data_IF_238315406797
#
_entry.id   IF_238315406797
#
_cell.length_a   1.000
_cell.length_b   1.000
_cell.length_c   1.000
_cell.angle_alpha   90.00
_cell.angle_beta   90.00
_cell.angle_gamma   90.00
#
_symmetry.space_group_name_H-M   'P 1'
#
loop_
_entity.id
_entity.type
_entity.pdbx_description
1 polymer ?
#
# COMPACT_ATOMS: atom_id res chain seq x y z
N UNK A 1 -2.28 -0.66 -25.23
CA UNK A 1 -2.34 -0.26 -23.94
C UNK A 1 -2.72 -1.00 -23.27
N UNK A 2 -3.52 -0.21 -21.98
CA UNK A 2 -3.35 -1.44 -20.93
C UNK A 2 -4.52 -2.80 -21.57
N UNK A 3 -5.32 -2.94 -22.56
CA UNK A 3 -6.30 -3.84 -22.73
C UNK A 3 -5.27 -4.82 -23.71
N UNK A 4 -4.21 -4.18 -24.34
CA UNK A 4 -3.22 -5.36 -25.11
C UNK A 4 -2.44 -5.88 -24.36
N UNK A 5 -2.60 -5.36 -22.95
CA UNK A 5 -1.53 -6.52 -21.89
C UNK A 5 -1.84 -7.52 -21.07
N UNK A 6 -3.30 -6.94 -20.38
CA UNK A 6 -4.40 -7.96 -20.14
C UNK A 6 -5.20 -8.96 -21.09
N UNK A 7 -5.52 -8.63 -22.59
CA UNK A 7 -5.00 -9.49 -23.46
C UNK A 7 -4.00 -10.55 -23.81
N UNK A 8 -2.76 -10.08 -23.71
CA UNK A 8 -2.12 -10.98 -23.62
C UNK A 8 -1.46 -12.05 -22.70
N UNK A 9 -1.76 -11.46 -21.62
CA UNK A 9 -1.66 -11.87 -20.29
C UNK A 9 -3.09 -13.60 -20.50
N UNK A 10 -4.25 -13.07 -20.78
CA UNK A 10 -5.41 -13.93 -20.86
C UNK A 10 -5.19 -14.80 -22.15
N UNK A 11 -4.59 -14.59 -22.93
CA UNK A 11 -3.85 -15.79 -23.98
C UNK A 11 -2.85 -16.63 -23.57
N UNK A 12 -2.08 -16.29 -22.38
CA UNK A 12 -1.30 -17.31 -21.79
C UNK A 12 -1.91 -18.26 -20.62
N UNK A 13 -3.30 -18.21 -20.61
CA UNK A 13 -4.37 -18.68 -19.29
C UNK A 13 -4.16 -17.72 -18.08
N UNK A 14 -3.17 -16.83 -17.46
CA UNK A 14 -3.47 -16.00 -17.06
C UNK A 14 -4.01 -15.46 -16.73
N UNK A 15 -4.61 -14.84 -14.89
CA UNK A 15 -5.11 -13.83 -14.79
C UNK A 15 -4.61 -12.76 -14.77
N UNK A 16 -4.71 -11.29 -14.98
CA UNK A 16 -4.63 -10.05 -14.79
C UNK A 16 -4.99 -9.24 -13.75
N UNK A 17 -4.07 -8.96 -12.79
CA UNK A 17 -3.99 -7.65 -11.69
C UNK A 17 -3.50 -6.58 -11.80
N UNK A 18 -4.19 -5.54 -11.05
CA UNK A 18 -3.77 -3.76 -11.28
C UNK A 18 -3.78 -3.34 -9.57
N UNK A 19 -2.39 -2.53 -9.57
CA UNK A 19 -2.13 -1.70 -8.14
C UNK A 19 -3.35 -0.58 -8.23
N UNK A 20 -3.91 -0.38 -7.59
CA UNK A 20 -4.44 1.45 -7.48
C UNK A 20 -4.09 1.70 -5.89
N UNK A 21 -3.73 3.25 -6.39
CA UNK A 21 -3.37 4.15 -5.45
C UNK A 21 -3.51 5.68 -5.95
N UNK A 22 -3.50 5.99 -4.64
CA UNK A 22 -3.16 7.51 -4.62
C UNK A 22 -1.27 8.19 -3.99
N UNK A 23 -0.58 8.75 -4.61
CA UNK A 23 0.66 8.60 -4.14
C UNK A 23 0.43 10.01 -2.65
N UNK A 24 -0.46 10.61 -2.82
CA UNK A 24 -0.34 11.48 -1.67
C UNK A 24 0.47 12.61 -1.59
N UNK A 25 1.11 12.71 -0.36
CA UNK A 25 2.37 13.46 -0.24
C UNK A 25 3.69 13.28 -0.81
N UNK A 26 3.72 12.11 -1.17
CA UNK A 26 5.03 11.46 -2.32
C UNK A 26 4.66 12.30 -3.72
N UNK A 27 3.93 12.67 -3.89
CA UNK A 27 4.07 13.29 -5.53
C UNK A 27 4.50 14.74 -5.10
N UNK A 28 4.62 15.32 -6.26
CA UNK A 28 5.43 16.50 -6.28
C UNK A 28 5.02 17.29 -7.31
N UNK A 29 4.79 18.79 -7.10
CA UNK A 29 4.13 19.86 -7.95
C UNK A 29 3.77 20.17 -9.12
N UNK A 30 5.39 20.11 -9.69
CA UNK A 30 5.75 19.92 -11.11
C UNK A 30 5.30 18.93 -11.68
N UNK A 31 4.90 17.65 -11.42
CA UNK A 31 4.21 15.90 -11.83
C UNK A 31 2.86 16.33 -11.93
N UNK A 32 2.13 16.54 -10.98
CA UNK A 32 0.56 16.68 -10.98
C UNK A 32 0.11 18.07 -10.91
N UNK A 33 0.81 18.81 -11.19
CA UNK A 33 0.52 20.31 -11.74
C UNK A 33 -0.14 21.16 -10.37
N UNK A 34 -0.36 20.54 -9.33
CA UNK A 34 -1.33 21.13 -8.09
C UNK A 34 -0.10 20.60 -6.58
N UNK A 35 -0.59 21.39 -5.79
CA UNK A 35 -0.20 21.03 -4.35
C UNK A 35 -0.29 19.65 -4.16
N UNK A 36 0.78 18.96 -3.96
CA UNK A 36 0.15 17.80 -3.17
C UNK A 36 -1.07 17.64 -2.25
N UNK A 37 -1.70 16.63 -2.22
CA UNK A 37 -2.68 16.39 -1.31
C UNK A 37 -2.39 15.19 -0.23
N UNK A 38 -2.51 15.28 1.10
CA UNK A 38 -1.88 14.57 2.48
C UNK A 38 -3.27 14.76 3.55
N UNK A 39 -3.03 13.70 4.75
CA UNK A 39 -4.33 13.45 5.89
C UNK A 39 -3.92 14.79 6.36
N UNK A 40 -2.51 15.47 6.55
CA UNK A 40 -2.51 16.94 6.90
C UNK A 40 -1.43 17.47 6.17
N UNK A 41 -1.60 18.77 6.15
CA UNK A 41 -1.16 19.99 5.59
C UNK A 41 0.61 19.60 6.72
N UNK A 42 1.89 19.69 5.52
CA UNK A 42 2.93 19.22 5.86
C UNK A 42 4.24 19.65 4.84
N UNK A 43 5.72 19.22 5.35
CA UNK A 43 6.47 19.33 4.36
C UNK A 43 7.17 17.89 4.43
N UNK A 44 7.52 17.21 2.85
CA UNK A 44 7.36 16.13 2.72
C UNK A 44 9.47 16.39 2.04
N UNK A 45 9.62 15.59 3.04
CA UNK A 45 11.53 16.04 3.14
C UNK A 45 12.14 14.47 1.92
N UNK A 46 11.43 13.80 1.49
CA UNK A 46 11.65 12.51 0.95
C UNK A 46 11.45 12.92 -1.00
N UNK A 47 10.53 13.86 -1.39
CA UNK A 47 9.94 14.84 -1.98
C UNK A 47 9.89 16.02 -1.60
N UNK A 48 11.29 16.96 -1.42
CA UNK A 48 11.05 18.22 -1.28
C UNK A 48 9.53 19.20 -1.94
N UNK A 49 8.90 18.99 -1.17
CA UNK A 49 7.83 19.71 -1.37
C UNK A 49 6.62 20.15 -0.49
N UNK A 50 6.01 21.17 -0.53
CA UNK A 50 5.05 21.68 0.38
C UNK A 50 3.53 20.60 0.10
N UNK A 51 2.98 19.94 1.36
CA UNK A 51 1.34 19.38 0.90
C UNK A 51 0.93 19.62 1.87
N UNK A 52 -0.53 19.89 1.26
CA UNK A 52 -1.94 20.05 1.50
C UNK A 52 -2.64 19.28 2.47
N UNK A 53 -3.24 19.26 3.55
CA UNK A 53 -4.00 18.65 4.33
C UNK A 53 -5.19 18.80 3.55
N UNK A 54 -6.14 17.42 3.00
CA UNK A 54 -7.08 17.45 2.42
C UNK A 54 -8.75 17.87 3.64
N UNK A 55 -9.28 18.70 3.02
CA UNK A 55 -10.70 18.65 3.37
C UNK A 55 -11.69 17.46 3.50
N UNK A 56 -12.34 18.12 4.46
CA UNK A 56 -13.60 16.70 4.68
C UNK A 56 -14.35 16.84 3.77
N UNK A 57 -14.90 17.68 2.93
CA UNK A 57 -15.98 17.63 1.71
C UNK A 57 -14.89 16.91 0.05
N UNK A 58 -13.59 16.73 0.43
CA UNK A 58 -12.80 16.42 -0.40
C UNK A 58 -12.51 14.59 -0.23
N UNK A 59 -13.19 14.54 0.95
CA UNK A 59 -12.95 13.04 1.15
C UNK A 59 -13.74 11.98 0.55
N UNK A 60 -15.12 12.26 0.52
CA UNK A 60 -16.07 11.63 -0.63
C UNK A 60 -15.99 11.68 -1.95
N UNK A 61 -15.15 12.47 -2.48
CA UNK A 61 -14.92 12.53 -3.70
C UNK A 61 -13.66 11.76 -3.87
N UNK A 62 -12.52 11.75 -3.46
CA UNK A 62 -11.78 10.71 -3.50
C UNK A 62 -11.82 9.75 -3.34
N UNK A 63 -12.60 9.09 -2.53
CA UNK A 63 -13.13 7.62 -2.11
C UNK A 63 -14.04 7.26 -3.22
N UNK A 64 -14.66 7.96 -4.01
CA UNK A 64 -15.43 7.43 -5.16
C UNK A 64 -14.70 7.50 -6.37
N UNK A 65 -13.47 8.14 -6.58
CA UNK A 65 -12.28 8.18 -7.45
C UNK A 65 -11.92 6.73 -7.31
N UNK A 66 -11.47 5.85 -6.28
CA UNK A 66 -11.08 4.70 -5.94
C UNK A 66 -12.28 3.30 -6.30
N UNK A 67 -13.49 3.28 -6.53
CA UNK A 67 -14.76 2.99 -6.82
C UNK A 67 -14.64 2.91 -8.46
N UNK A 68 -14.29 4.65 -9.12
CA UNK A 68 -13.95 4.66 -10.45
C UNK A 68 -13.31 4.06 -11.39
N UNK A 69 -11.66 4.03 -10.50
CA UNK A 69 -11.06 3.24 -10.73
C UNK A 69 -10.97 1.45 -11.17
N UNK A 70 -12.17 0.95 -10.40
CA UNK A 70 -12.34 -0.65 -10.24
C UNK A 70 -12.98 -0.72 -11.77
N UNK A 71 -14.08 0.23 -12.03
CA UNK A 71 -14.61 0.14 -13.34
C UNK A 71 -13.62 0.12 -14.49
N UNK A 72 -12.53 1.25 -14.08
CA UNK A 72 -11.88 1.72 -15.48
C UNK A 72 -11.08 0.23 -15.23
N UNK A 73 -10.78 -0.42 -14.55
CA UNK A 73 -9.71 -1.80 -14.46
C UNK A 73 -10.56 -2.76 -15.00
N UNK A 74 -11.43 -2.83 -14.88
CA UNK A 74 -12.48 -3.62 -15.49
C UNK A 74 -12.91 -3.88 -17.04
N UNK A 75 -13.02 -3.08 -17.32
CA UNK A 75 -12.93 -1.86 -18.79
C UNK A 75 -11.69 -2.25 -19.60
N UNK A 76 -10.61 -2.48 -18.49
CA UNK A 76 -9.25 -2.50 -19.58
C UNK A 76 -9.21 -4.30 -19.47
N UNK A 77 -9.71 -4.85 -19.17
CA UNK A 77 -10.01 -6.28 -18.78
C UNK A 77 -9.29 -6.73 -18.07
N UNK A 78 -8.96 -6.04 -16.73
CA UNK A 78 -8.45 -6.79 -15.39
C UNK A 78 -9.13 -7.71 -14.46
N UNK A 79 -9.38 -8.51 -13.84
CA UNK A 79 -9.60 -9.65 -13.37
C UNK A 79 -9.84 -9.13 -11.90
N UNK A 80 -8.45 -8.55 -11.38
CA UNK A 80 -8.33 -8.05 -9.77
C UNK A 80 -7.80 -6.85 -9.86
N UNK A 81 -8.73 -6.56 -8.59
CA UNK A 81 -7.72 -4.67 -8.16
C UNK A 81 -7.26 -4.67 -6.83
N UNK A 82 -6.15 -4.28 -6.82
CA UNK A 82 -5.17 -4.43 -5.13
C UNK A 82 -5.00 -2.69 -4.86
N UNK A 83 -5.88 -2.59 -3.74
CA UNK A 83 -5.88 -1.03 -2.92
C UNK A 83 -4.66 -0.58 -2.25
N UNK A 84 -3.76 0.28 -3.17
CA UNK A 84 -2.55 0.19 -2.16
C UNK A 84 -3.03 0.87 -0.56
N UNK A 85 -2.81 0.33 0.52
CA UNK A 85 -3.35 1.33 2.11
C UNK A 85 -2.16 1.48 2.63
N UNK A 86 -0.80 0.93 1.95
CA UNK A 86 0.62 0.55 2.43
C UNK A 86 1.19 1.73 2.36
N UNK A 87 2.64 1.85 2.82
CA UNK A 87 3.86 2.66 2.52
C UNK A 87 4.30 3.92 2.32
N UNK A 88 2.80 4.16 3.07
CA UNK A 88 3.05 6.20 3.05
C UNK A 88 2.44 6.73 2.29
N UNK A 89 1.65 5.72 1.33
CA UNK A 89 0.60 6.23 -0.07
C UNK A 89 -0.47 6.50 0.80
N UNK A 90 -1.60 7.62 0.43
CA UNK A 90 -2.83 8.45 0.53
C UNK A 90 -3.44 7.82 1.78
N UNK A 91 -3.56 6.44 1.60
CA UNK A 91 -4.83 5.85 2.86
C UNK A 91 -3.61 5.31 3.79
N UNK A 92 -2.39 5.26 3.75
CA UNK A 92 -1.66 4.58 4.94
C UNK A 92 -0.93 5.88 5.57
N UNK A 93 -1.30 7.25 5.06
CA UNK A 93 -1.16 8.04 5.57
C UNK A 93 -1.89 8.85 6.09
N UNK A 94 -3.42 8.79 6.29
CA UNK A 94 -4.90 8.60 6.81
C UNK A 94 -4.35 7.51 8.14
N UNK A 95 -4.01 6.35 8.00
CA UNK A 95 -4.01 5.34 9.05
C UNK A 95 -2.69 5.59 9.78
N UNK A 96 -1.66 5.79 9.15
CA UNK A 96 -0.45 6.26 10.14
C UNK A 96 -0.50 7.81 10.97
N UNK A 97 -0.41 7.54 12.61
CA UNK A 97 -0.41 8.53 13.34
C UNK A 97 0.88 10.17 12.94
N UNK A 98 1.96 9.05 12.58
CA UNK A 98 3.38 10.01 11.77
C UNK A 98 2.91 10.83 10.90
N UNK A 99 1.65 10.75 10.03
CA UNK A 99 1.16 11.86 8.77
C UNK A 99 -0.16 11.86 9.51
N UNK A 100 -0.96 11.61 9.77
CA UNK A 100 -1.87 12.27 10.67
C UNK A 100 -2.33 12.94 11.45
N UNK A 101 -2.01 14.10 11.74
CA UNK A 101 -2.23 14.92 12.45
C UNK A 101 -3.76 15.75 13.10
N UNK A 102 -4.94 15.34 11.91
CA UNK A 102 -6.07 15.95 12.28
C UNK A 102 -6.47 15.79 13.69
N UNK A 103 -7.45 16.65 13.72
CA UNK A 103 -8.16 16.98 14.97
C UNK A 103 -9.44 17.01 15.01
N UNK A 104 -9.97 16.56 13.82
CA UNK A 104 -11.44 15.96 13.39
C UNK A 104 -11.87 14.53 13.23
N UNK A 105 -13.11 13.96 13.09
CA UNK A 105 -13.72 12.85 13.02
C UNK A 105 -12.29 11.77 12.24
N UNK A 106 -11.14 12.22 11.26
CA UNK A 106 -10.72 11.42 10.36
C UNK A 106 -9.32 11.76 11.47
N UNK A 107 -9.12 11.78 12.57
CA UNK A 107 -7.63 11.87 12.91
C UNK A 107 -7.83 11.23 14.65
N UNK A 108 -6.53 11.47 15.23
CA UNK A 108 -6.30 11.04 16.61
C UNK A 108 -6.36 9.55 16.97
N UNK A 109 -7.92 9.04 17.54
CA UNK A 109 -7.85 7.38 17.45
C UNK A 109 -7.93 6.47 16.48
N UNK A 110 -7.45 5.24 16.59
CA UNK A 110 -7.00 4.72 15.44
C UNK A 110 -8.78 4.24 14.49
N UNK A 111 -9.94 4.55 15.04
CA UNK A 111 -11.10 3.94 14.56
C UNK A 111 -11.52 5.82 13.38
N UNK A 112 -11.03 6.60 14.25
CA UNK A 112 -11.40 7.97 13.69
C UNK A 112 -10.22 7.39 12.19
N UNK A 113 -9.14 7.28 11.91
CA UNK A 113 -7.90 7.13 11.21
C UNK A 113 -8.38 6.40 10.24
N UNK A 114 -9.10 5.14 10.28
CA UNK A 114 -9.85 4.33 9.69
C UNK A 114 -10.94 4.72 8.56
N UNK A 115 -11.67 5.78 9.24
CA UNK A 115 -12.68 6.05 8.32
C UNK A 115 -12.44 6.34 7.02
N UNK A 116 -11.14 7.02 6.17
CA UNK A 116 -10.94 7.69 5.02
C UNK A 116 -10.88 6.33 4.63
N UNK A 117 -10.05 4.98 4.81
CA UNK A 117 -10.24 3.44 4.29
C UNK A 117 -11.32 3.32 4.62
N UNK A 118 -12.04 3.13 5.56
CA UNK A 118 -13.40 2.52 5.27
C UNK A 118 -14.44 2.96 4.11
N UNK A 119 -14.25 4.22 3.70
CA UNK A 119 -14.71 4.94 2.77
C UNK A 119 -14.54 4.28 1.46
N UNK A 120 -12.93 4.57 1.30
CA UNK A 120 -12.57 4.28 -0.07
C UNK A 120 -13.06 2.47 -0.52
N UNK A 121 -13.22 1.33 0.73
CA UNK A 121 -13.23 0.05 0.49
C UNK A 121 -14.85 0.19 0.30
N UNK A 122 -15.57 1.08 1.08
CA UNK A 122 -16.91 0.99 0.82
C UNK A 122 -17.40 1.47 -0.98
N UNK A 123 -16.79 2.40 -1.36
CA UNK A 123 -16.50 2.60 -3.05
C UNK A 123 -16.17 0.81 -3.72
N UNK A 124 -14.97 0.87 -3.34
CA UNK A 124 -14.36 -0.12 -3.87
C UNK A 124 -15.13 -1.75 -4.11
N UNK A 125 -15.89 -1.78 -3.09
CA UNK A 125 -16.74 -3.46 -3.03
C UNK A 125 -18.10 -3.11 -3.26
N UNK A 126 -18.34 -1.99 -3.91
CA UNK A 126 -19.59 -1.43 -4.35
C UNK A 126 -19.37 -1.72 -5.97
N UNK A 127 -17.97 -0.94 -6.60
CA UNK A 127 -17.75 -1.18 -8.17
C UNK A 127 -17.42 -2.86 -8.34
N UNK A 128 -16.86 -3.01 -7.24
CA UNK A 128 -16.20 -4.42 -7.79
C UNK A 128 -17.87 -5.51 -7.56
N UNK A 129 -18.75 -5.41 -6.67
CA UNK A 129 -19.53 -6.31 -7.11
C UNK A 129 -20.34 -6.53 -7.78
N UNK A 130 -20.61 -5.27 -8.54
CA UNK A 130 -21.63 -4.68 -9.92
C UNK A 130 -20.45 -4.95 -11.23
N UNK A 131 -18.91 -5.43 -11.20
CA UNK A 131 -17.93 -5.36 -12.33
C UNK A 131 -17.94 -6.58 -12.34
N UNK A 132 -17.79 -7.71 -10.88
CA UNK A 132 -17.18 -9.30 -11.02
C UNK A 132 -15.93 -9.01 -10.69
N UNK A 133 -15.33 -8.42 -10.20
CA UNK A 133 -13.95 -7.88 -9.95
C UNK A 133 -13.43 -8.03 -8.85
N UNK A 134 -12.11 -9.34 -8.39
CA UNK A 134 -11.84 -9.59 -7.09
C UNK A 134 -10.93 -8.41 -6.84
N UNK A 135 -11.11 -8.06 -4.94
CA UNK A 135 -10.85 -7.35 -4.44
C UNK A 135 -9.09 -7.48 -3.71
N UNK A 136 -8.09 -7.00 -3.41
CA UNK A 136 -6.99 -7.42 -2.52
C UNK A 136 -6.39 -6.03 -2.17
N UNK A 137 -6.30 -5.92 -0.46
CA UNK A 137 -5.60 -4.89 -0.45
C UNK A 137 -4.17 -5.02 0.21
N UNK A 138 -3.26 -4.00 -0.41
CA UNK A 138 -1.39 -3.94 0.15
C UNK A 138 -1.77 -3.33 1.35
N UNK A 139 -1.45 -3.96 2.51
CA UNK A 139 -1.40 -3.62 3.76
C UNK A 139 0.31 -3.75 4.73
N UNK A 140 0.58 -2.67 5.66
CA UNK A 140 1.75 -2.40 6.33
C UNK A 140 1.49 -3.38 7.39
N UNK A 141 2.19 -4.16 7.64
CA UNK A 141 2.27 -4.60 8.92
C UNK A 141 2.90 -4.19 9.94
N UNK A 142 3.82 -2.97 9.73
CA UNK A 142 4.27 -1.51 10.48
C UNK A 142 4.83 -0.80 9.21
N UNK A 143 5.12 0.42 10.32
CA UNK A 143 6.00 1.56 8.99
C UNK A 143 7.10 1.19 9.40
N UNK A 144 8.15 0.82 10.33
CA UNK A 144 9.44 0.55 10.53
C UNK A 144 10.01 1.68 11.12
N UNK A 145 9.47 2.54 11.79
CA UNK A 145 10.15 3.34 12.75
C UNK A 145 8.72 3.75 14.07
N UNK A 146 9.74 4.29 15.14
CA UNK A 146 8.96 4.74 16.06
C UNK A 146 7.95 6.22 15.83
N UNK A 147 6.78 5.51 16.20
CA UNK A 147 5.82 6.48 16.10
C UNK A 147 4.73 6.36 14.99
N UNK A 148 5.27 5.52 14.08
CA UNK A 148 4.58 4.82 12.92
C UNK A 148 3.45 3.84 13.64
N UNK A 149 2.92 3.23 12.57
CA UNK A 149 2.03 2.17 13.14
C UNK A 149 2.77 1.15 13.47
N UNK A 150 2.56 -0.03 14.16
CA UNK A 150 2.85 -1.11 14.62
C UNK A 150 1.92 -2.40 14.64
N UNK A 151 2.46 -3.31 14.83
CA UNK A 151 2.31 -5.07 14.59
C UNK A 151 0.67 -4.98 15.10
N UNK A 152 0.39 -4.72 15.80
CA UNK A 152 -0.65 -5.04 16.77
C UNK A 152 -1.58 -3.76 16.95
N UNK A 153 -1.85 -2.51 16.38
CA UNK A 153 -2.83 -1.61 15.87
C UNK A 153 -2.68 -1.90 14.29
N UNK A 154 -1.89 -2.64 13.27
CA UNK A 154 -2.04 -2.95 12.31
C UNK A 154 -2.75 -4.20 12.04
N UNK A 155 -2.91 -5.10 13.28
CA UNK A 155 -3.57 -6.47 12.62
C UNK A 155 -4.92 -5.63 13.20
N UNK A 156 -5.45 -4.86 13.80
CA UNK A 156 -6.34 -4.32 13.65
C UNK A 156 -7.34 -3.30 12.82
N UNK A 157 -6.27 -2.80 12.02
CA UNK A 157 -6.70 -2.53 10.55
C UNK A 157 -7.02 -3.65 9.58
N UNK A 158 -6.19 -4.60 9.74
CA UNK A 158 -6.26 -5.88 8.85
C UNK A 158 -7.58 -6.85 9.14
N UNK A 159 -8.03 -6.24 10.76
CA UNK A 159 -9.08 -7.07 11.05
C UNK A 159 -10.70 -6.20 10.70
N UNK A 160 -10.16 -5.01 10.22
CA UNK A 160 -11.41 -4.20 9.60
C UNK A 160 -11.42 -4.02 8.51
N UNK A 161 -10.10 -4.58 7.59
CA UNK A 161 -10.13 -4.14 6.37
C UNK A 161 -10.53 -6.16 6.04
N UNK A 162 -10.46 -7.36 6.43
CA UNK A 162 -11.94 -8.59 6.82
C UNK A 162 -12.98 -8.43 6.91
N UNK A 163 -13.54 -7.52 7.38
CA UNK A 163 -14.94 -7.19 8.02
C UNK A 163 -15.39 -6.55 6.37
N UNK A 164 -14.90 -6.06 5.31
CA UNK A 164 -15.16 -5.54 4.09
C UNK A 164 -15.42 -6.93 3.15
N UNK A 165 -14.83 -8.26 3.32
CA UNK A 165 -14.91 -9.45 2.68
C UNK A 165 -14.11 -9.12 1.44
N UNK A 166 -13.11 -8.69 1.70
CA UNK A 166 -12.44 -8.44 0.38
C UNK A 166 -11.76 -9.62 0.19
N UNK A 167 -11.21 -10.54 -1.29
CA UNK A 167 -10.79 -11.49 -0.95
C UNK A 167 -9.26 -11.81 -0.64
N UNK A 168 -8.55 -11.34 -0.39
CA UNK A 168 -7.28 -11.21 0.31
C UNK A 168 -6.24 -9.95 0.82
N UNK A 169 -5.38 -10.33 1.58
CA UNK A 169 -4.84 -8.98 2.08
C UNK A 169 -3.40 -9.61 1.49
N UNK A 170 -2.38 -8.54 1.00
CA UNK A 170 -1.18 -8.24 0.64
C UNK A 170 -0.10 -7.84 1.49
N UNK A 171 0.21 -8.45 2.39
CA UNK A 171 1.31 -8.01 3.92
C UNK A 171 2.69 -7.54 3.33
N UNK A 172 2.51 -6.24 3.84
CA UNK A 172 3.58 -5.66 3.66
C UNK A 172 4.47 -4.87 4.75
N UNK A 173 5.30 -4.08 4.04
CA UNK A 173 6.02 -3.29 5.50
C UNK A 173 6.63 -2.17 5.19
N UNK A 174 7.25 -1.28 5.97
CA UNK A 174 7.83 0.15 6.19
C UNK A 174 6.47 1.26 5.35
N UNK A 175 7.80 2.66 5.08
CA UNK A 175 6.87 3.64 4.75
C UNK A 175 8.31 4.30 4.22
N UNK A 176 7.97 4.73 3.00
CA UNK A 176 9.02 4.79 1.96
C UNK A 176 9.43 6.52 2.11
N UNK A 177 8.45 7.34 2.65
CA UNK A 177 9.37 8.59 3.18
C UNK A 177 10.01 8.55 3.89
N UNK A 178 10.25 7.80 5.31
CA UNK A 178 11.07 7.35 6.76
C UNK A 178 11.64 6.27 6.66
N UNK A 179 10.84 5.08 6.49
CA UNK A 179 11.80 3.76 6.62
C UNK A 179 11.87 3.28 5.26
N UNK A 180 12.38 3.23 4.17
CA UNK A 180 12.73 2.95 2.70
C UNK A 180 13.15 1.84 2.45
N UNK A 181 14.05 1.78 3.48
CA UNK A 181 14.81 0.40 3.91
C UNK A 181 14.01 -0.99 4.31
N UNK A 182 13.14 -0.55 5.36
CA UNK A 182 12.36 -1.47 5.92
C UNK A 182 11.16 -2.37 4.63
N UNK A 183 11.42 -1.85 3.43
CA UNK A 183 10.36 -2.75 1.83
C UNK A 183 11.87 -3.21 1.28
N UNK A 184 12.32 -2.49 1.33
CA UNK A 184 14.05 -2.78 0.14
C UNK A 184 14.40 -3.84 0.68
N UNK A 185 14.94 -3.48 1.82
CA UNK A 185 16.38 -4.30 2.93
C UNK A 185 17.20 -4.29 1.39
N UNK A 186 18.60 -4.51 2.44
CA UNK A 186 19.80 -4.58 2.25
C UNK A 186 20.51 -3.53 2.59
N UNK A 187 21.55 -3.00 1.02
CA UNK A 187 22.28 -1.54 1.27
C UNK A 187 22.02 -0.49 1.04
N UNK A 188 21.81 0.53 1.29
CA UNK A 188 20.90 1.69 0.48
C UNK A 188 22.02 2.45 -1.28
N UNK A 189 20.94 2.32 -2.13
CA UNK A 189 21.29 3.14 -3.10
C UNK A 189 21.84 3.89 -2.88
N UNK A 190 22.91 4.47 -2.31
CA UNK A 190 23.05 6.18 -2.49
C UNK A 190 23.64 6.89 -3.24
N UNK A 191 24.40 6.27 -3.95
CA UNK A 191 24.66 6.57 -5.04
C UNK A 191 23.74 6.95 -6.46
N UNK A 192 22.90 6.17 -6.19
CA UNK A 192 21.97 6.35 -7.40
C UNK A 192 21.14 7.57 -6.72
N UNK A 193 20.82 7.41 -5.29
CA UNK A 193 19.82 8.40 -5.37
C UNK A 193 20.60 9.96 -5.25
N UNK A 194 22.10 9.92 -4.92
CA UNK A 194 22.86 11.19 -5.14
C UNK A 194 22.63 11.33 -6.72
N UNK A 195 22.45 10.86 -7.20
CA UNK A 195 22.58 11.06 -9.17
C UNK A 195 21.63 11.68 -9.47
N UNK A 196 20.64 11.36 -9.06
CA UNK A 196 19.12 12.01 -9.66
C UNK A 196 18.83 13.06 -8.88
N UNK A 197 19.59 13.79 -7.62
CA UNK A 197 19.42 14.95 -6.47
C UNK A 197 20.35 16.06 -7.24
N UNK A 198 19.96 17.36 -7.32
CA UNK A 198 20.25 18.39 -7.31
C UNK A 198 21.93 18.87 -7.00
N UNK A 199 22.46 19.28 -7.94
CA UNK A 199 24.16 19.20 -7.61
C UNK A 199 24.71 19.23 -6.57
N UNK A 200 23.53 20.38 -6.14
CA UNK A 200 24.14 21.08 -4.35
C UNK A 200 23.47 20.28 -2.92
N UNK A 201 22.34 18.91 -3.55
CA UNK A 201 22.74 18.02 -2.49
C UNK A 201 23.41 16.53 -2.14
N UNK A 202 23.89 16.35 -3.63
CA UNK A 202 24.68 15.34 -3.90
C UNK A 202 26.03 14.94 -2.93
N UNK A 203 26.70 15.98 -2.75
CA UNK A 203 27.43 15.69 -1.67
C UNK A 203 26.87 15.19 -0.22
N UNK A 204 25.70 16.07 0.23
CA UNK A 204 25.54 15.78 1.32
C UNK A 204 24.56 14.35 1.56
N UNK A 205 23.92 14.04 0.57
CA UNK A 205 23.55 12.70 0.28
C UNK A 205 24.48 11.67 0.43
N UNK A 206 25.48 11.95 0.02
CA UNK A 206 26.99 10.87 -0.37
C UNK A 206 27.11 10.59 1.33
N UNK A 207 27.66 11.72 1.83
CA UNK A 207 28.16 11.47 3.39
C UNK A 207 27.46 11.76 4.42
N UNK A 208 26.53 11.96 4.49
CA UNK A 208 25.26 11.96 5.40
C UNK A 208 24.00 10.73 5.12
N UNK A 209 24.17 10.66 4.06
CA UNK A 209 22.93 9.62 3.83
C UNK A 209 23.04 8.20 4.02
N UNK A 210 23.96 7.62 4.94
CA UNK A 210 24.39 6.27 5.36
C UNK A 210 23.95 6.76 6.73
N UNK A 211 23.96 7.58 7.61
CA UNK A 211 23.57 7.54 9.12
C UNK A 211 21.85 8.06 8.82
N UNK A 212 22.06 8.96 8.19
CA UNK A 212 20.51 9.26 8.31
C UNK A 212 19.04 8.29 8.44
N UNK A 213 19.45 7.81 7.32
CA UNK A 213 18.49 6.40 6.67
C UNK A 213 18.55 5.16 7.55
N UNK A 214 17.95 4.67 8.32
CA UNK A 214 18.14 3.69 8.87
C UNK A 214 18.05 2.63 8.04
N UNK A 215 19.01 1.49 8.18
CA UNK A 215 19.61 0.45 7.22
C UNK A 215 18.46 -0.95 7.80
N UNK A 216 17.96 -1.74 7.04
CA UNK A 216 17.19 -2.98 7.41
C UNK A 216 18.32 -4.30 6.53
N UNK A 217 18.85 -5.02 7.10
CA UNK A 217 19.70 -6.32 6.86
C UNK A 217 18.97 -7.31 6.07
N UNK A 218 19.45 -7.36 4.70
CA UNK A 218 18.65 -8.44 3.93
C UNK A 218 18.61 -9.78 4.97
N UNK A 219 17.30 -10.27 4.98
CA UNK A 219 17.64 -11.83 5.42
C UNK A 219 16.49 -12.69 4.60
N UNK A 220 16.35 -13.86 3.83
CA UNK A 220 15.64 -14.54 3.79
C UNK A 220 14.28 -14.50 4.60
N UNK A 221 13.15 -14.23 3.82
CA UNK A 221 11.53 -14.32 4.30
C UNK A 221 11.38 -13.47 5.70
N UNK A 222 12.60 -11.96 5.40
CA UNK A 222 12.27 -11.19 6.17
C UNK A 222 11.24 -10.97 7.20
N UNK A 223 10.08 -10.64 6.37
CA UNK A 223 8.27 -10.07 6.84
C UNK A 223 8.19 -11.86 7.83
N UNK A 224 8.15 -12.62 7.18
CA UNK A 224 7.74 -14.10 7.77
C UNK A 224 6.75 -14.24 8.89
N UNK A 225 7.94 -13.71 10.23
CA UNK A 225 7.53 -14.00 12.04
C UNK A 225 6.48 -13.00 11.64
N UNK A 226 6.29 -11.91 11.24
CA UNK A 226 5.54 -11.23 11.37
C UNK A 226 4.10 -11.25 10.49
N UNK A 227 4.48 -12.07 9.36
CA UNK A 227 3.12 -12.31 8.48
C UNK A 227 2.59 -13.71 8.97
N UNK A 228 3.13 -14.62 10.00
CA UNK A 228 2.53 -15.46 10.97
C UNK A 228 1.90 -14.86 11.90
N UNK A 229 2.00 -13.92 12.58
CA UNK A 229 1.04 -13.00 13.17
C UNK A 229 -0.70 -12.54 13.09
N UNK A 230 -0.29 -12.29 11.73
CA UNK A 230 -1.05 -12.07 10.72
C UNK A 230 -1.77 -13.11 10.55
N UNK A 231 -1.75 -14.54 10.00
CA UNK A 231 -2.68 -15.06 10.24
C UNK A 231 -2.82 -16.15 11.18
N UNK A 232 -2.49 -16.11 12.04
CA UNK A 232 -3.42 -16.48 13.73
C UNK A 232 -4.49 -15.09 14.04
N UNK A 233 -4.34 -14.20 13.50
CA UNK A 233 -5.43 -13.07 14.23
C UNK A 233 -6.39 -12.80 12.92
N UNK A 234 -6.22 -13.89 11.50
CA UNK A 234 -7.16 -13.56 10.42
C UNK A 234 -7.55 -14.96 9.67
N UNK A 235 -8.54 -14.62 8.93
CA UNK A 235 -8.94 -16.21 8.74
C UNK A 235 -9.13 -15.84 6.79
N UNK A 236 -9.11 -14.24 6.35
CA UNK A 236 -9.03 -14.49 4.79
C UNK A 236 -7.35 -14.84 4.16
N UNK A 237 -7.64 -14.81 3.58
CA UNK A 237 -6.02 -15.17 2.56
C UNK A 237 -4.91 -14.15 2.84
N UNK A 238 -4.30 -14.57 2.39
CA UNK A 238 -2.88 -13.49 2.79
C UNK A 238 -1.87 -14.10 2.11
N UNK A 239 -1.50 -12.79 1.24
CA UNK A 239 -0.30 -13.01 -0.01
C UNK A 239 0.86 -12.27 0.95
N UNK A 240 2.28 -13.32 0.88
CA UNK A 240 3.01 -12.93 1.59
C UNK A 240 4.29 -11.65 0.61
N UNK A 241 4.55 -11.16 0.86
CA UNK A 241 5.53 -10.23 -0.34
C UNK A 241 7.01 -10.65 0.74
N UNK A 242 8.16 -11.02 0.21
CA UNK A 242 9.32 -11.38 0.74
C UNK A 242 10.45 -12.41 -0.71
N UNK A 243 11.36 -12.30 -0.11
CA UNK A 243 12.20 -13.12 -1.00
C UNK A 243 12.64 -14.59 -0.79
N UNK A 244 12.32 -15.33 -0.84
CA UNK A 244 13.29 -16.53 -0.56
C UNK A 244 14.57 -16.86 -1.55
N UNK A 245 15.06 -17.19 -1.25
CA UNK A 245 16.29 -17.20 -2.16
C UNK A 245 16.50 -18.84 -2.68
N UNK A 246 15.74 -19.83 -1.58
CA UNK A 246 16.34 -21.12 -1.92
C UNK A 246 14.55 -21.77 -2.16
N UNK A 247 14.55 -22.55 -3.24
CA UNK A 247 13.31 -22.79 -4.29
C UNK A 247 12.00 -22.33 -4.17
N UNK A 248 11.99 -22.53 -5.50
CA UNK A 248 10.30 -21.51 -6.39
C UNK A 248 9.60 -21.41 -5.23
N UNK A 249 8.48 -20.14 -5.68
CA UNK A 249 7.46 -19.82 -5.47
C UNK A 249 7.10 -19.89 -3.58
N UNK A 250 7.34 -19.10 -2.99
CA UNK A 250 6.63 -19.04 -1.64
C UNK A 250 5.44 -18.30 -2.15
N UNK A 251 4.06 -18.87 -2.54
CA UNK A 251 2.87 -18.70 -2.35
C UNK A 251 2.26 -19.40 -1.22
N UNK A 252 1.91 -18.97 -0.69
CA UNK A 252 1.51 -19.41 1.10
C UNK A 252 -0.20 -20.21 0.42
N UNK A 253 -0.40 -20.87 0.63
CA UNK A 253 -1.16 -21.74 0.13
C UNK A 253 -2.03 -21.60 1.54
N UNK A 254 -3.35 -20.56 1.36
CA UNK A 254 -4.40 -20.15 2.44
C UNK A 254 -4.81 -21.75 2.49
N UNK A 255 -5.09 -22.49 3.33
CA UNK A 255 -5.03 -24.01 3.57
C UNK A 255 -6.28 -23.38 4.73
N UNK A 256 -7.76 -24.17 3.59
CA UNK A 256 -8.95 -23.78 4.27
C UNK A 256 -9.62 -22.88 5.06
N UNK A 257 -10.04 -22.17 4.29
CA UNK A 257 -11.52 -21.51 4.35
C UNK A 257 -12.33 -21.79 3.93
N UNK A 258 -13.86 -22.49 4.62
CA UNK A 258 -14.77 -23.29 4.00
C UNK A 258 -15.47 -22.12 2.92
N UNK A 259 -15.16 -20.52 2.47
CA UNK A 259 -15.39 -19.65 1.50
C UNK A 259 -15.16 -20.76 -0.04
N UNK A 260 -16.22 -20.39 -0.65
CA UNK A 260 -15.30 -20.81 -2.02
C UNK A 260 -14.23 -19.74 -2.38
N UNK A 261 -12.93 -20.14 -2.69
CA UNK A 261 -12.28 -18.94 -3.45
C UNK A 261 -12.16 -18.39 -4.83
N UNK A 262 -12.22 -17.61 -4.52
CA UNK A 262 -12.60 -16.65 -5.93
C UNK A 262 -11.64 -17.30 -7.24
N UNK A 263 -12.00 -17.41 -8.69
CA UNK A 263 -11.51 -17.95 -9.63
C UNK A 263 -10.05 -17.47 -9.38
N UNK A 264 -10.07 -16.41 -9.09
CA UNK A 264 -8.79 -15.35 -9.04
C UNK A 264 -7.65 -15.70 -7.85
N UNK A 265 -8.27 -16.61 -6.95
CA UNK A 265 -7.09 -17.14 -5.72
C UNK A 265 -6.53 -18.46 -6.35
N UNK A 266 -7.59 -19.13 -7.07
CA UNK A 266 -7.14 -20.44 -8.08
C UNK A 266 -6.43 -20.22 -8.98
N UNK A 267 -5.98 -19.15 -9.50
CA UNK A 267 -5.24 -19.05 -10.48
C UNK A 267 -3.89 -18.80 -10.67
N UNK A 268 -3.65 -18.02 -8.94
CA UNK A 268 -2.24 -17.89 -8.49
C UNK A 268 -1.32 -18.55 -7.37
N UNK A 269 -1.98 -20.17 -7.79
CA UNK A 269 -1.27 -21.09 -7.33
C UNK A 269 -0.73 -21.78 -8.13
#
# INVERSE_FOLDING_TARGET
GLREVTGAIHTEGAAAGIQIGHCGNMSHKKICGTTPISASTGFNLYSPTFVRGMKKEELPEMARAYGRAVHLAREAGFDAVEVHAGHGYLISQFLSPYTNHRKDEYGGSLDNRMRFMRMCLEEVMNAAAATGTSVLVKHNMYDGFKGGIEIPESIEIAREIERWKVNGIVLSGGFVSKAPMAVMRGLIPIYTMSYYSPLWLRAFIRYCGPFMIRQFPFSECYFLEDAKKFREALQLPLIYVGVPLKSGSIFFKVSHSPAPASPFCERLI
#
